data_IF_710001388347
#
_entry.id   IF_710001388347
#
_cell.length_a   1.000
_cell.length_b   1.000
_cell.length_c   1.000
_cell.angle_alpha   90.00
_cell.angle_beta   90.00
_cell.angle_gamma   90.00
#
_symmetry.space_group_name_H-M   'P 1'
#
loop_
_entity.id
_entity.type
_entity.pdbx_description
1 polymer ?
#
# COMPACT_ATOMS: atom_id res chain seq x y z
N UNK A 1 12.67 16.29 -3.26
CA UNK A 1 12.77 14.65 -2.64
C UNK A 1 13.13 14.14 -1.59
N UNK A 2 11.99 13.07 -1.34
CA UNK A 2 11.00 12.67 0.02
C UNK A 2 12.22 12.71 1.64
N UNK A 3 12.97 13.55 1.44
CA UNK A 3 14.08 13.38 2.37
C UNK A 3 14.81 12.32 3.11
N UNK A 4 15.76 12.29 3.51
CA UNK A 4 16.70 11.29 4.22
C UNK A 4 16.20 10.18 4.94
N UNK A 5 15.31 10.41 5.84
CA UNK A 5 14.22 9.81 6.72
C UNK A 5 13.49 8.70 5.63
N UNK A 6 12.82 8.92 4.49
CA UNK A 6 12.65 8.20 3.23
C UNK A 6 14.03 6.85 2.97
N UNK A 7 14.93 7.27 2.90
CA UNK A 7 15.97 6.46 2.67
C UNK A 7 16.58 6.07 3.41
N UNK A 8 16.83 6.21 4.75
CA UNK A 8 16.70 5.33 6.00
C UNK A 8 15.75 3.90 6.03
N UNK A 9 14.78 4.40 6.00
CA UNK A 9 13.21 3.30 5.64
C UNK A 9 13.39 2.15 4.24
N UNK A 10 14.36 2.50 3.68
CA UNK A 10 14.34 1.90 1.89
C UNK A 10 15.20 0.97 2.39
N UNK A 11 15.00 -0.26 1.51
CA UNK A 11 16.17 -1.70 1.89
C UNK A 11 15.80 -2.26 0.48
N UNK A 12 16.76 -2.43 -0.46
CA UNK A 12 16.73 -3.44 -1.29
C UNK A 12 17.17 -4.93 -0.91
N UNK A 13 16.54 -5.93 -1.48
CA UNK A 13 16.83 -7.17 -1.94
C UNK A 13 16.48 -7.98 -3.20
N UNK A 14 18.07 -7.95 -3.54
CA UNK A 14 18.08 -8.86 -4.80
C UNK A 14 18.28 -10.06 -4.29
N UNK A 15 17.59 -11.05 -5.21
CA UNK A 15 17.23 -12.50 -5.25
C UNK A 15 17.71 -13.50 -6.64
N UNK A 16 18.79 -14.04 -6.83
CA UNK A 16 18.79 -15.24 -7.44
C UNK A 16 18.40 -16.37 -8.05
N UNK A 17 18.20 -16.75 -9.03
CA UNK A 17 17.25 -17.95 -9.15
C UNK A 17 15.57 -17.90 -8.75
N UNK A 18 15.20 -17.04 -8.94
CA UNK A 18 13.83 -17.19 -9.20
C UNK A 18 13.26 -17.28 -10.67
N UNK A 19 12.21 -18.38 -10.86
CA UNK A 19 11.91 -18.35 -12.24
C UNK A 19 11.68 -17.67 -13.29
N UNK A 20 11.00 -16.28 -13.04
CA UNK A 20 10.66 -15.28 -13.27
C UNK A 20 11.55 -14.16 -12.89
N UNK A 21 12.34 -13.48 -13.83
CA UNK A 21 13.54 -12.42 -13.67
C UNK A 21 12.83 -10.77 -14.21
N UNK A 22 11.83 -10.38 -14.76
CA UNK A 22 11.58 -9.59 -15.17
C UNK A 22 10.86 -8.50 -14.69
N UNK A 23 10.49 -8.45 -13.66
CA UNK A 23 10.19 -8.05 -12.27
C UNK A 23 10.68 -6.96 -11.54
N UNK A 24 10.17 -5.81 -10.69
CA UNK A 24 10.58 -5.63 -9.54
C UNK A 24 9.25 -5.51 -8.65
N UNK A 25 9.91 -6.09 -7.50
CA UNK A 25 8.49 -5.58 -6.27
C UNK A 25 8.92 -4.36 -5.38
N UNK A 26 8.01 -3.74 -5.28
CA UNK A 26 7.74 -2.78 -4.41
C UNK A 26 7.13 -3.33 -2.94
N UNK A 27 7.66 -3.33 -2.13
CA UNK A 27 6.76 -3.40 -0.58
C UNK A 27 6.77 -1.94 0.00
N UNK A 28 5.27 -2.12 0.18
CA UNK A 28 5.61 -0.20 0.93
C UNK A 28 5.17 -0.76 2.30
N UNK A 29 5.55 0.02 3.30
CA UNK A 29 4.95 -0.06 4.61
C UNK A 29 3.64 0.09 4.59
N UNK A 30 3.27 -1.15 6.06
CA UNK A 30 1.28 -1.35 6.30
C UNK A 30 0.91 -0.07 6.41
N UNK A 31 -0.42 0.39 5.81
CA UNK A 31 -1.11 1.54 6.55
C UNK A 31 -1.75 1.45 7.90
N UNK A 32 -2.30 2.37 8.15
CA UNK A 32 -2.20 2.61 9.68
C UNK A 32 -3.32 3.47 9.88
N UNK A 33 -4.70 3.10 10.82
CA UNK A 33 -5.14 4.71 11.07
C UNK A 33 -5.23 4.67 12.58
N UNK A 34 -4.20 5.78 11.99
CA UNK A 34 -4.40 6.58 14.29
C UNK A 34 -4.88 7.40 14.02
N UNK A 35 -5.70 7.95 14.50
CA UNK A 35 -6.72 8.80 15.09
C UNK A 35 -5.75 9.80 15.49
N UNK A 36 -4.50 9.83 15.85
CA UNK A 36 -3.65 10.95 16.10
C UNK A 36 -3.39 11.34 15.01
N UNK A 37 -3.56 12.83 14.48
CA UNK A 37 -3.67 13.10 13.83
C UNK A 37 -2.08 13.77 13.46
N UNK A 38 -0.96 13.45 14.10
CA UNK A 38 0.57 13.78 14.06
C UNK A 38 0.72 12.82 12.13
N UNK A 39 0.67 14.05 11.34
CA UNK A 39 1.42 13.81 10.06
C UNK A 39 2.93 13.45 9.82
N UNK A 40 3.58 13.19 11.38
CA UNK A 40 4.84 13.24 11.92
C UNK A 40 5.37 11.63 12.08
N UNK A 41 4.44 10.70 12.16
CA UNK A 41 4.97 9.27 12.88
C UNK A 41 6.12 8.57 12.18
N UNK A 42 5.85 8.86 10.46
CA UNK A 42 6.58 8.39 9.47
C UNK A 42 7.85 9.14 9.26
N UNK A 43 7.91 10.39 9.86
CA UNK A 43 8.84 11.38 9.11
C UNK A 43 9.02 12.08 7.57
N UNK A 44 8.31 11.73 7.37
CA UNK A 44 7.98 11.81 5.70
C UNK A 44 6.88 11.72 4.91
N UNK A 45 6.57 12.19 3.90
CA UNK A 45 5.29 12.43 2.48
C UNK A 45 5.00 10.59 2.21
N UNK A 46 4.06 10.22 3.25
CA UNK A 46 4.25 8.86 2.75
C UNK A 46 3.25 9.27 1.63
N UNK A 47 2.16 9.77 1.28
CA UNK A 47 0.94 9.90 0.11
C UNK A 47 1.40 10.11 -0.73
N UNK A 48 3.01 10.88 -0.64
CA UNK A 48 2.82 11.83 -1.87
C UNK A 48 4.22 9.92 -2.52
N UNK A 49 5.02 9.73 -1.46
CA UNK A 49 5.69 8.61 -1.97
C UNK A 49 4.83 7.38 -3.03
N UNK A 50 3.80 7.37 -2.52
CA UNK A 50 2.94 6.39 -2.98
C UNK A 50 2.44 6.40 -4.07
N UNK A 51 2.15 8.01 -3.97
CA UNK A 51 1.83 8.56 -5.35
C UNK A 51 2.72 8.41 -6.58
N UNK A 52 4.27 9.28 -5.93
CA UNK A 52 5.20 9.20 -7.14
C UNK A 52 6.10 7.86 -7.35
N UNK A 53 5.63 6.36 -6.87
CA UNK A 53 6.17 4.84 -7.22
C UNK A 53 4.80 4.67 -7.90
N UNK A 54 3.58 5.03 -7.04
CA UNK A 54 2.20 4.70 -8.15
C UNK A 54 2.52 4.90 -10.15
N UNK A 55 2.93 6.28 -10.36
CA UNK A 55 3.24 6.90 -11.04
C UNK A 55 4.01 6.07 -12.61
N UNK A 56 5.46 5.60 -11.53
CA UNK A 56 6.51 4.86 -12.27
C UNK A 56 5.79 3.44 -12.47
N UNK A 57 5.35 2.28 -11.40
CA UNK A 57 4.75 1.01 -11.77
C UNK A 57 3.81 0.85 -12.66
N UNK A 58 4.15 -0.69 -13.65
CA UNK A 58 3.24 -0.69 -15.09
C UNK A 58 1.71 -1.20 -13.45
N UNK A 59 2.10 -1.96 -12.66
CA UNK A 59 0.70 -2.54 -12.00
C UNK A 59 0.56 -1.84 -10.69
N UNK A 60 -0.13 -1.78 -10.11
CA UNK A 60 -0.30 -1.57 -8.84
C UNK A 60 -1.23 -2.03 -7.80
N UNK A 61 -0.61 -2.87 -6.78
CA UNK A 61 -1.72 -4.08 -5.58
C UNK A 61 -2.08 -3.12 -4.74
N UNK A 62 -3.08 -3.36 -4.26
CA UNK A 62 -3.64 -2.91 -2.90
C UNK A 62 -4.73 -3.72 -2.47
N UNK A 63 -4.14 -4.18 -1.31
CA UNK A 63 -4.54 -5.39 -0.52
C UNK A 63 -5.63 -5.10 0.33
N UNK A 64 -7.01 -5.44 0.58
CA UNK A 64 -7.60 -5.47 1.45
C UNK A 64 -8.08 -6.49 2.35
N UNK A 65 -7.75 -6.47 3.80
CA UNK A 65 -7.68 -7.52 4.47
C UNK A 65 -8.67 -7.20 5.87
N UNK A 66 -9.99 -7.99 5.42
CA UNK A 66 -11.18 -7.32 5.81
C UNK A 66 -11.31 -7.92 7.93
N UNK A 67 -10.18 -8.59 8.50
CA UNK A 67 -9.92 -8.80 9.57
C UNK A 67 -9.32 -7.68 10.18
N UNK A 68 -8.65 -6.21 9.79
CA UNK A 68 -7.99 -5.58 10.03
C UNK A 68 -9.06 -4.37 9.21
N UNK A 69 -10.26 -3.86 9.75
CA UNK A 69 -10.94 -2.65 9.86
C UNK A 69 -10.12 -1.48 10.18
N UNK A 70 -9.37 -1.55 11.28
CA UNK A 70 -8.46 -0.21 11.60
C UNK A 70 -7.58 -0.14 10.74
N UNK A 71 -7.42 0.16 9.63
CA UNK A 71 -6.58 0.51 8.05
C UNK A 71 -7.24 0.96 7.12
N UNK A 72 -8.54 1.42 6.85
CA UNK A 72 -9.59 1.87 5.85
C UNK A 72 -9.47 3.13 6.34
N UNK A 73 -8.97 3.80 7.12
CA UNK A 73 -8.92 5.64 6.36
C UNK A 73 -8.19 5.55 5.94
N UNK A 74 -6.34 5.46 6.40
CA UNK A 74 -5.37 5.96 5.58
C UNK A 74 -5.25 4.91 4.09
N UNK A 75 -6.07 4.15 3.99
CA UNK A 75 -5.99 3.19 2.95
C UNK A 75 -7.09 4.01 2.01
N UNK A 76 -8.57 4.07 2.29
CA UNK A 76 -8.86 5.49 1.32
C UNK A 76 -8.79 6.38 1.11
N UNK A 77 -8.17 7.15 1.96
CA UNK A 77 -7.05 8.70 1.63
C UNK A 77 -6.67 8.14 0.41
N UNK A 78 -4.81 6.95 0.57
CA UNK A 78 -4.16 6.67 -0.75
C UNK A 78 -5.01 6.69 -1.77
N UNK A 79 -5.92 5.99 -1.50
CA UNK A 79 -7.12 5.55 -2.64
C UNK A 79 -7.48 6.74 -3.68
N UNK A 80 -8.02 7.59 -3.11
CA UNK A 80 -9.00 8.82 -3.62
C UNK A 80 -8.31 9.86 -3.95
N UNK A 81 -6.77 9.70 -3.12
CA UNK A 81 -5.90 10.99 -3.78
C UNK A 81 -4.46 10.84 -4.02
N UNK A 82 -3.99 9.82 -3.75
CA UNK A 82 -2.54 9.50 -4.11
C UNK A 82 -2.82 8.58 -5.51
N UNK A 83 -3.93 7.85 -5.50
CA UNK A 83 -3.85 6.93 -6.72
C UNK A 83 -5.27 7.29 -7.71
N UNK A 84 -5.31 8.89 -7.24
CA UNK A 84 -7.03 9.22 -8.00
C UNK A 84 -5.73 9.32 -9.72
N UNK A 85 -6.85 8.71 -10.32
CA UNK A 85 -6.68 8.72 -12.12
C UNK A 85 -5.75 7.47 -12.31
N UNK A 86 -5.31 7.06 -11.67
CA UNK A 86 -4.56 5.57 -12.31
C UNK A 86 -5.42 3.96 -12.27
N UNK A 87 -6.64 4.18 -12.08
CA UNK A 87 -7.49 2.90 -12.07
C UNK A 87 -7.38 1.94 -13.55
N UNK A 88 -6.60 2.46 -14.41
CA UNK A 88 -6.05 1.16 -15.43
C UNK A 88 -5.00 0.42 -15.12
N UNK A 89 -4.44 0.69 -14.02
CA UNK A 89 -3.14 0.06 -13.43
C UNK A 89 -3.29 -0.14 -12.06
N UNK A 90 -4.65 0.00 -11.10
CA UNK A 90 -4.98 -0.38 -9.95
C UNK A 90 -5.47 -1.65 -9.80
N UNK A 91 -4.95 -2.46 -9.22
CA UNK A 91 -6.06 -3.94 -8.47
C UNK A 91 -5.99 -4.10 -7.50
N UNK A 92 -7.75 -3.98 -7.26
CA UNK A 92 -7.78 -4.24 -5.38
C UNK A 92 -7.96 -5.61 -5.55
N UNK A 93 -6.97 -6.71 -4.35
CA UNK A 93 -6.81 -7.55 -3.77
C UNK A 93 -7.45 -8.06 -2.65
N UNK A 94 -8.76 -8.97 -2.77
CA UNK A 94 -9.58 -9.09 -1.12
C UNK A 94 -8.48 -10.34 -0.57
N UNK A 95 -7.63 -10.08 0.16
CA UNK A 95 -6.94 -11.11 1.08
C UNK A 95 -7.38 -11.52 1.69
N UNK A 96 -6.73 -12.96 2.06
CA UNK A 96 -7.83 -13.88 2.61
C UNK A 96 -9.38 -14.14 3.32
N UNK A 97 -9.56 -14.06 1.70
CA UNK A 97 -11.12 -14.36 1.47
C UNK A 97 -11.64 -15.75 1.80
N UNK A 98 -10.58 -16.34 2.22
CA UNK A 98 -10.91 -17.99 2.66
C UNK A 98 -11.32 -18.21 4.04
N UNK A 99 -11.00 -16.94 5.14
CA UNK A 99 -11.16 -17.16 6.11
C UNK A 99 -12.81 -16.77 6.34
N UNK A 100 -13.46 -15.79 5.37
CA UNK A 100 -14.93 -15.50 5.93
C UNK A 100 -16.29 -16.84 5.39
N UNK A 101 -16.67 -16.69 5.58
CA UNK A 101 -18.19 -18.23 5.31
C UNK A 101 -19.12 -16.99 5.23
N UNK A 102 -19.65 -15.96 5.38
CA UNK A 102 -20.49 -15.13 4.29
C UNK A 102 -19.85 -13.71 4.46
N UNK A 103 -20.50 -12.94 3.47
CA UNK A 103 -20.57 -11.79 2.79
C UNK A 103 -20.63 -10.50 3.95
N UNK A 104 -21.51 -11.02 4.96
CA UNK A 104 -21.74 -10.06 6.46
C UNK A 104 -20.36 -9.58 7.19
N UNK A 105 -19.29 -10.80 6.95
CA UNK A 105 -18.11 -10.47 7.99
C UNK A 105 -17.79 -9.37 7.47
N UNK A 106 -17.47 -9.06 6.12
CA UNK A 106 -16.85 -7.69 5.41
C UNK A 106 -17.32 -6.33 5.85
N UNK A 107 -18.25 -6.66 6.55
CA UNK A 107 -19.27 -5.08 6.51
C UNK A 107 -18.52 -4.58 8.32
N UNK A 108 -18.09 -5.04 9.03
CA UNK A 108 -18.44 -4.80 10.21
C UNK A 108 -17.07 -3.28 11.24
#
# INVERSE_FOLDING_TARGET
>A
MFGPTLIHHTQLKVRKDIRNTNFMLVDSPGMIDSPHQDRQDRGYDFAGVVKWMAERADVVLLFFDPDKPGTTGETLSVLLHSLAGMDHKLLIILNKADQFRKIHDFAR
#
